data_IF_089536743717
#
_entry.id   IF_089536743717
#
_cell.length_a   1.000
_cell.length_b   1.000
_cell.length_c   1.000
_cell.angle_alpha   90.00
_cell.angle_beta   90.00
_cell.angle_gamma   90.00
#
_symmetry.space_group_name_H-M   'P 1'
#
loop_
_entity.id
_entity.type
_entity.pdbx_description
1 polymer ?
#
# COMPACT_ATOMS: atom_id res chain seq x y z
N UNK A 1 -18.95 17.54 -0.93
CA UNK A 1 -18.09 16.90 -0.34
C UNK A 1 -18.97 16.87 1.56
N UNK A 2 -18.76 15.32 1.64
CA UNK A 2 -19.47 15.12 3.35
C UNK A 2 -18.10 14.94 4.31
N UNK A 3 -18.34 14.87 5.39
CA UNK A 3 -17.23 15.01 6.77
C UNK A 3 -16.74 14.01 6.36
N UNK A 4 -16.64 13.01 6.14
CA UNK A 4 -16.16 11.48 5.37
C UNK A 4 -15.42 11.17 4.25
N UNK A 5 -15.78 12.36 3.40
CA UNK A 5 -15.04 12.22 2.25
C UNK A 5 -13.54 13.40 2.44
N UNK A 6 -13.67 14.39 3.23
CA UNK A 6 -12.95 15.01 3.90
C UNK A 6 -12.01 14.39 4.62
N UNK A 7 -12.30 13.35 5.48
CA UNK A 7 -11.58 12.58 6.47
C UNK A 7 -10.89 11.88 5.76
N UNK A 8 -11.22 11.09 4.85
CA UNK A 8 -10.02 10.62 3.79
C UNK A 8 -9.27 11.22 2.98
N UNK A 9 -9.57 12.09 2.91
CA UNK A 9 -8.45 12.65 1.98
C UNK A 9 -7.45 13.14 3.26
N UNK A 10 -7.92 13.89 3.99
CA UNK A 10 -6.56 14.12 4.96
C UNK A 10 -6.07 12.81 5.74
N UNK A 11 -6.60 11.91 5.79
CA UNK A 11 -5.98 10.89 6.41
C UNK A 11 -4.68 10.28 4.83
N UNK A 12 -5.46 9.95 3.65
CA UNK A 12 -4.43 9.55 2.58
C UNK A 12 -3.67 10.24 2.47
N UNK A 13 -3.65 11.79 2.62
CA UNK A 13 -2.56 13.35 2.07
C UNK A 13 -1.51 13.15 3.49
N UNK A 14 -2.53 13.04 5.18
CA UNK A 14 -1.07 12.17 5.79
C UNK A 14 -0.41 10.60 5.66
N UNK A 15 -1.12 10.09 5.16
CA UNK A 15 -0.58 8.89 5.29
C UNK A 15 0.85 8.84 3.83
N UNK A 16 0.48 9.50 2.77
CA UNK A 16 1.10 9.90 1.78
C UNK A 16 2.24 10.40 2.06
N UNK A 17 2.43 11.61 2.67
CA UNK A 17 3.27 12.85 2.75
C UNK A 17 4.39 11.76 3.97
N UNK A 18 3.83 10.86 4.91
CA UNK A 18 4.63 9.78 6.11
C UNK A 18 5.75 8.65 5.10
N UNK A 19 4.80 8.37 3.36
CA UNK A 19 5.44 7.17 2.89
C UNK A 19 6.02 7.93 2.17
N UNK A 20 6.00 9.03 1.75
CA UNK A 20 7.47 10.08 0.63
C UNK A 20 8.29 10.51 1.66
N UNK A 21 8.22 10.65 3.09
CA UNK A 21 9.63 11.02 3.48
C UNK A 21 10.10 9.68 4.11
N UNK A 22 9.69 8.60 4.52
CA UNK A 22 9.85 7.63 4.55
C UNK A 22 11.00 6.59 3.95
N UNK A 23 10.34 7.07 2.19
CA UNK A 23 11.10 6.77 0.88
C UNK A 23 12.40 7.66 0.64
N UNK A 24 12.48 8.83 1.34
CA UNK A 24 13.51 9.64 0.99
C UNK A 24 14.62 9.08 1.61
N UNK A 25 14.00 8.59 2.83
CA UNK A 25 15.20 8.67 4.02
C UNK A 25 15.79 6.97 3.66
N UNK A 26 14.96 6.34 3.35
CA UNK A 26 15.60 5.13 2.89
C UNK A 26 16.63 5.08 1.31
N UNK A 27 16.73 5.80 0.28
CA UNK A 27 16.89 6.75 -1.02
C UNK A 27 17.84 7.37 0.17
N UNK A 28 18.19 8.07 0.82
CA UNK A 28 19.41 9.05 1.34
C UNK A 28 20.20 7.32 1.81
N UNK A 29 20.01 6.86 2.66
CA UNK A 29 20.28 5.71 3.07
C UNK A 29 21.28 4.92 1.80
N UNK A 30 20.50 4.61 0.97
CA UNK A 30 21.12 3.99 -0.56
C UNK A 30 22.23 4.17 -1.10
N UNK A 31 21.88 5.84 -1.20
CA UNK A 31 22.90 6.58 -1.76
C UNK A 31 24.62 6.85 -1.13
N UNK A 32 24.02 6.15 0.76
CA UNK A 32 25.48 6.13 1.61
C UNK A 32 25.79 4.89 1.30
N UNK A 33 25.55 3.76 1.65
CA UNK A 33 25.66 2.45 1.89
C UNK A 33 25.26 1.37 0.39
N UNK A 34 24.74 1.89 -0.87
CA UNK A 34 24.73 1.38 -2.04
C UNK A 34 24.47 -0.24 -2.12
N UNK A 35 23.29 -0.53 -0.80
CA UNK A 35 22.72 -1.49 -0.56
C UNK A 35 21.67 -1.91 -1.36
N UNK A 36 21.37 -2.14 -2.50
CA UNK A 36 20.28 -2.87 -3.50
C UNK A 36 18.54 -3.26 -2.86
N UNK A 37 18.76 -3.99 -1.95
CA UNK A 37 17.71 -3.86 -1.11
C UNK A 37 16.93 -3.19 -0.30
N UNK A 38 18.26 -2.01 0.17
CA UNK A 38 17.57 -0.71 0.90
C UNK A 38 16.87 0.31 -0.68
N UNK A 39 17.09 0.29 -1.50
CA UNK A 39 16.49 1.50 -3.07
C UNK A 39 15.10 0.34 -3.03
N UNK A 40 14.75 -0.82 -2.79
CA UNK A 40 13.47 -2.02 -3.30
C UNK A 40 12.88 -1.03 -2.10
N UNK A 41 12.95 -1.04 -0.52
CA UNK A 41 12.61 -0.44 0.07
C UNK A 41 11.78 0.63 0.17
N UNK A 42 12.80 1.56 -0.40
CA UNK A 42 12.38 2.74 -0.98
C UNK A 42 11.23 3.18 -2.20
N UNK A 43 11.83 2.28 -2.94
CA UNK A 43 10.36 2.27 -3.83
C UNK A 43 9.18 1.99 -3.44
N UNK A 44 9.15 0.76 -3.01
CA UNK A 44 7.55 0.28 -1.46
C UNK A 44 7.26 1.07 -1.49
N UNK A 45 7.73 1.75 -0.72
CA UNK A 45 6.69 3.18 -0.14
C UNK A 45 6.83 4.55 -0.55
N UNK A 46 7.53 4.74 -1.80
CA UNK A 46 6.87 5.46 -3.03
C UNK A 46 5.76 5.12 -3.31
N UNK A 47 6.04 3.92 -3.94
CA UNK A 47 4.43 3.17 -4.67
C UNK A 47 3.20 3.41 -3.86
N UNK A 48 3.37 2.94 -2.39
CA UNK A 48 2.51 3.15 -1.56
C UNK A 48 1.82 4.47 -1.44
N UNK A 49 2.89 5.83 -1.29
CA UNK A 49 2.47 7.31 -1.27
C UNK A 49 1.51 7.54 -2.46
N UNK A 50 2.15 7.09 -3.54
CA UNK A 50 1.21 7.38 -5.02
C UNK A 50 0.27 6.50 -4.99
N UNK A 51 0.19 5.52 -4.35
CA UNK A 51 -1.77 4.89 -3.94
C UNK A 51 -2.43 5.20 -3.25
N UNK A 52 -1.86 6.18 -2.04
CA UNK A 52 -2.52 7.18 -1.43
C UNK A 52 -2.98 8.50 -2.09
N UNK A 53 -2.30 8.76 -3.13
CA UNK A 53 -2.37 9.91 -3.77
C UNK A 53 -3.39 9.44 -5.00
N UNK A 54 -3.66 8.66 -5.44
CA UNK A 54 -4.90 7.95 -6.59
C UNK A 54 -6.12 7.76 -5.70
N UNK A 55 -5.78 7.30 -4.38
CA UNK A 55 -7.19 7.37 -3.51
C UNK A 55 -7.89 8.59 -3.21
N UNK A 56 -6.84 9.51 -3.02
CA UNK A 56 -7.31 11.17 -2.86
C UNK A 56 -7.97 11.81 -3.81
N UNK A 57 -7.13 11.47 -5.10
CA UNK A 57 -7.76 11.99 -6.49
C UNK A 57 -9.07 11.17 -6.71
N UNK A 58 -9.57 10.22 -6.48
CA UNK A 58 -10.42 9.12 -6.60
C UNK A 58 -11.59 9.58 -6.06
N UNK A 59 -11.87 10.08 -4.49
CA UNK A 59 -12.65 10.99 -4.10
C UNK A 59 -12.84 12.47 -4.70
N UNK A 60 -12.43 13.26 -4.98
CA UNK A 60 -11.91 14.57 -5.10
C UNK A 60 -12.52 14.83 -6.56
N UNK A 61 -12.41 13.83 -8.01
CA UNK A 61 -12.91 13.95 -8.98
C UNK A 61 -14.86 13.42 -9.51
N UNK A 62 -15.26 14.50 -9.70
CA UNK A 62 -16.75 14.50 -9.90
C UNK A 62 -17.01 13.03 -10.29
N UNK A 63 -16.11 12.86 -11.82
CA UNK A 63 -16.24 11.99 -13.39
C UNK A 63 -16.29 10.59 -12.36
N UNK A 64 -17.56 9.94 -12.67
CA UNK A 64 -17.42 8.59 -12.08
C UNK A 64 -16.43 7.30 -12.41
N UNK A 65 -15.99 7.80 -14.27
CA UNK A 65 -15.21 7.10 -15.03
C UNK A 65 -13.68 7.47 -14.63
N UNK A 66 -13.70 8.58 -13.90
CA UNK A 66 -12.00 8.92 -13.74
C UNK A 66 -11.93 8.61 -11.88
N UNK A 67 -12.98 8.80 -11.30
CA UNK A 67 -12.90 8.44 -10.19
C UNK A 67 -12.75 7.04 -10.02
N UNK A 68 -13.35 6.26 -10.85
CA UNK A 68 -12.86 4.59 -10.53
C UNK A 68 -11.43 4.09 -11.18
N UNK A 69 -10.77 4.86 -12.30
CA UNK A 69 -9.89 4.66 -13.01
C UNK A 69 -8.87 4.80 -11.97
N UNK A 70 -9.27 5.89 -10.99
CA UNK A 70 -7.87 6.65 -10.17
C UNK A 70 -8.42 5.33 -8.80
N UNK A 71 -9.28 4.88 -8.50
CA UNK A 71 -9.66 3.88 -7.58
C UNK A 71 -9.06 2.37 -7.71
N UNK A 72 -8.86 1.95 -9.06
CA UNK A 72 -8.49 0.86 -9.51
C UNK A 72 -6.73 1.26 -9.32
N UNK A 73 -6.19 2.38 -10.05
CA UNK A 73 -4.97 2.63 -9.73
C UNK A 73 -4.23 2.72 -8.56
N UNK A 74 -5.19 2.88 -7.63
CA UNK A 74 -4.29 2.94 -6.25
C UNK A 74 -4.18 1.44 -5.45
N UNK A 75 -5.10 0.70 -5.90
CA UNK A 75 -5.18 -0.99 -5.79
C UNK A 75 -3.75 -1.63 -6.12
N UNK A 76 -3.65 -0.90 -8.00
CA UNK A 76 -2.38 -1.58 -8.30
C UNK A 76 -1.13 -1.25 -8.43
N UNK A 77 -1.18 0.26 -7.26
CA UNK A 77 0.34 0.95 -7.07
C UNK A 77 0.58 0.05 -5.57
N UNK A 78 -0.64 -0.18 -4.76
CA UNK A 78 -0.37 -0.96 -3.62
C UNK A 78 -0.08 -2.50 -4.19
N UNK A 79 -0.10 -3.38 -5.24
CA UNK A 79 0.12 -4.21 -5.40
C UNK A 79 1.22 -4.25 -6.06
N UNK A 80 1.90 -3.49 -6.67
CA UNK A 80 3.58 -3.31 -7.18
C UNK A 80 4.40 -3.25 -6.46
N UNK A 81 4.21 -2.27 -5.61
CA UNK A 81 4.70 -1.94 -4.11
C UNK A 81 4.86 -3.47 -2.85
N UNK A 82 3.92 -4.06 -3.31
CA UNK A 82 4.18 -5.36 -2.17
C UNK A 82 4.89 -6.31 -3.09
N UNK A 83 4.71 -6.46 -3.99
CA UNK A 83 6.04 -7.12 -5.06
C UNK A 83 7.01 -6.79 -4.95
N UNK A 84 7.77 -5.36 -5.30
CA UNK A 84 8.70 -4.75 -4.79
C UNK A 84 9.30 -5.00 -3.62
N UNK A 85 8.30 -5.19 -2.37
CA UNK A 85 8.73 -5.29 -0.92
C UNK A 85 9.08 -6.93 -0.81
N UNK A 86 8.28 -8.04 -1.80
CA UNK A 86 8.63 -9.14 -1.25
C UNK A 86 9.66 -9.49 -2.35
N UNK A 87 10.41 -8.80 -3.56
CA UNK A 87 11.58 -9.12 -4.15
C UNK A 87 12.59 -8.28 -3.20
N UNK A 88 12.36 -7.69 -2.35
CA UNK A 88 13.91 -7.00 -1.19
C UNK A 88 13.82 -8.21 -0.63
N UNK A 89 13.05 -8.77 0.47
CA UNK A 89 13.15 -9.84 1.06
C UNK A 89 14.01 -11.14 0.49
N UNK A 90 13.23 -11.63 -0.62
CA UNK A 90 14.52 -12.51 -0.92
C UNK A 90 15.44 -12.19 -1.21
N UNK A 91 16.12 -10.95 -2.05
CA UNK A 91 17.24 -10.47 -2.89
C UNK A 91 17.53 -10.44 -1.27
N UNK A 92 17.50 -9.82 -0.15
CA UNK A 92 18.33 -9.17 1.50
C UNK A 92 18.48 -11.63 1.59
N UNK A 93 18.10 -12.47 1.42
CA UNK A 93 17.84 -13.43 1.91
C UNK A 93 18.97 -14.35 1.00
N UNK A 94 19.82 -13.91 -0.30
CA UNK A 94 20.41 -14.20 -1.00
C UNK A 94 19.84 -15.31 -1.83
N UNK A 95 18.98 -15.45 -2.39
CA UNK A 95 18.78 -16.09 -3.62
C UNK A 95 18.79 -14.97 -5.07
N UNK A 96 19.69 -15.45 -5.93
CA UNK A 96 19.98 -14.37 -7.09
C UNK A 96 18.43 -14.49 -7.72
N UNK A 97 17.52 -13.99 -7.37
CA UNK A 97 16.42 -13.68 -8.61
C UNK A 97 16.44 -12.83 -9.34
N UNK A 98 16.65 -13.41 -10.74
CA UNK A 98 16.73 -12.22 -11.56
C UNK A 98 15.33 -11.37 -12.02
N UNK A 99 15.87 -9.89 -11.61
CA UNK A 99 14.91 -9.29 -12.00
C UNK A 99 14.03 -9.02 -13.31
N UNK A 100 13.30 -9.11 -13.54
CA UNK A 100 12.08 -9.07 -14.36
C UNK A 100 10.82 -8.56 -13.78
N UNK A 101 10.74 -7.32 -13.21
CA UNK A 101 9.79 -6.86 -12.83
C UNK A 101 8.27 -7.01 -13.69
N UNK A 102 7.42 -7.99 -13.32
CA UNK A 102 6.37 -7.96 -14.81
C UNK A 102 5.28 -7.09 -14.87
N UNK A 103 5.11 -6.09 -15.53
CA UNK A 103 4.08 -5.18 -15.67
C UNK A 103 2.50 -5.90 -15.75
N UNK A 104 2.43 -6.66 -15.06
CA UNK A 104 1.13 -7.72 -14.51
C UNK A 104 0.15 -7.55 -13.34
N UNK A 105 -0.06 -6.65 -13.26
CA UNK A 105 -1.47 -6.42 -12.53
C UNK A 105 -2.44 -5.43 -13.27
N UNK A 106 -2.77 -6.66 -14.73
CA UNK A 106 -3.90 -5.65 -15.56
C UNK A 106 -4.83 -7.06 -15.32
N UNK A 107 -5.08 -7.94 -13.99
CA UNK A 107 -5.88 -8.62 -14.07
C UNK A 107 -7.14 -8.33 -12.98
N UNK A 108 -8.42 -8.67 -13.38
CA UNK A 108 -9.84 -8.58 -12.95
C UNK A 108 -9.98 -8.30 -11.99
N UNK A 109 -9.23 -7.98 -10.62
CA UNK A 109 -9.64 -8.04 -9.04
C UNK A 109 -8.51 -7.18 -8.66
N UNK A 110 -7.81 -5.64 -8.99
CA UNK A 110 -6.73 -5.32 -8.38
C UNK A 110 -6.35 -5.53 -6.79
N UNK A 111 -7.24 -5.74 -6.00
CA UNK A 111 -7.38 -5.75 -4.64
C UNK A 111 -7.21 -7.12 -4.03
N UNK A 112 -7.93 -7.85 -4.60
CA UNK A 112 -7.57 -9.57 -4.21
C UNK A 112 -5.74 -10.17 -4.85
N UNK A 113 -5.27 -9.16 -5.16
CA UNK A 113 -3.82 -9.64 -6.07
C UNK A 113 -3.24 -8.68 -5.03
N UNK A 114 -3.35 -7.39 -4.28
CA UNK A 114 -2.91 -6.68 -3.53
C UNK A 114 -2.79 -8.30 -1.84
N UNK A 115 -4.08 -8.17 -1.47
CA UNK A 115 -4.25 -9.18 -0.39
C UNK A 115 -3.29 -10.50 -0.71
N UNK A 116 -3.33 -10.82 -1.80
CA UNK A 116 -2.63 -12.20 -2.22
C UNK A 116 -1.07 -11.80 -1.54
N UNK A 117 -0.12 -10.87 -2.34
CA UNK A 117 0.98 -10.18 -2.16
C UNK A 117 0.97 -9.39 -0.89
N UNK A 118 0.30 -8.97 -0.14
CA UNK A 118 0.48 -8.67 1.80
C UNK A 118 0.59 -9.79 2.01
N UNK A 119 -0.49 -11.07 1.79
CA UNK A 119 -0.27 -12.16 2.55
C UNK A 119 1.19 -12.75 2.96
N UNK A 120 1.74 -12.74 1.50
CA UNK A 120 2.47 -13.41 1.38
C UNK A 120 4.02 -13.17 1.86
N UNK A 121 4.13 -11.76 1.72
CA UNK A 121 4.69 -10.88 2.37
C UNK A 121 5.16 -11.38 4.02
N UNK A 122 3.79 -10.94 4.38
CA UNK A 122 3.36 -11.65 5.80
C UNK A 122 4.56 -12.83 6.45
N UNK A 123 4.03 -13.86 5.68
CA UNK A 123 4.31 -14.93 5.88
C UNK A 123 5.85 -15.04 5.70
N UNK A 124 6.82 -14.52 4.45
CA UNK A 124 8.01 -14.51 4.55
C UNK A 124 8.93 -13.15 5.30
N UNK A 125 8.01 -12.25 5.81
CA UNK A 125 8.71 -11.45 7.07
C UNK A 125 8.82 -11.71 7.87
N UNK A 126 10.49 -11.57 8.73
CA UNK A 126 11.03 -12.16 9.93
C UNK A 126 10.45 -11.27 11.16
N UNK A 127 9.70 -10.40 10.94
CA UNK A 127 9.57 -9.09 11.96
C UNK A 127 8.24 -9.65 12.47
N UNK A 128 7.90 -9.75 14.02
CA UNK A 128 6.83 -9.63 14.22
C UNK A 128 5.64 -8.67 13.90
N UNK A 129 6.37 -7.42 14.43
CA UNK A 129 5.60 -6.02 14.37
C UNK A 129 5.53 -6.06 12.72
N UNK A 130 6.29 -6.34 11.85
CA UNK A 130 5.98 -6.15 10.22
C UNK A 130 5.14 -7.07 9.94
N UNK A 131 4.58 -8.17 9.99
CA UNK A 131 3.96 -9.40 9.86
C UNK A 131 2.06 -8.86 10.63
N UNK A 132 2.29 -8.39 12.04
CA UNK A 132 1.14 -8.22 12.66
C UNK A 132 0.53 -7.42 11.64
N UNK A 133 1.41 -6.06 11.25
CA UNK A 133 0.39 -4.83 9.80
C UNK A 133 0.35 -5.60 8.62
N UNK A 134 1.23 -6.37 8.37
CA UNK A 134 0.72 -6.90 6.64
C UNK A 134 -0.48 -7.46 6.93
N UNK A 135 -0.52 -8.59 7.90
CA UNK A 135 -2.34 -9.60 8.15
C UNK A 135 -2.91 -8.75 7.83
N UNK A 136 -2.87 -7.38 8.70
CA UNK A 136 -4.27 -6.17 8.77
C UNK A 136 -4.40 -5.76 7.61
N UNK A 137 -3.09 -5.14 6.54
CA UNK A 137 -3.18 -4.90 5.19
C UNK A 137 -4.19 -5.80 4.17
N UNK A 138 -3.32 -6.88 4.87
CA UNK A 138 -3.91 -7.79 3.93
C UNK A 138 -5.83 -8.49 3.87
N UNK A 139 -5.96 -8.53 5.52
CA UNK A 139 -7.50 -8.28 6.02
C UNK A 139 -7.95 -6.99 4.96
N UNK A 140 -7.70 -5.90 5.13
CA UNK A 140 -7.78 -4.95 4.67
C UNK A 140 -8.34 -4.93 3.11
N UNK A 141 -7.33 -5.50 2.32
CA UNK A 141 -7.54 -5.49 0.80
C UNK A 141 -8.32 -6.82 0.09
N UNK A 142 -8.63 -7.53 1.06
CA UNK A 142 -9.77 -8.63 1.36
C UNK A 142 -10.73 -8.19 1.45
N UNK A 143 -11.45 -7.37 1.79
CA UNK A 143 -13.03 -6.77 2.83
C UNK A 143 -12.94 -6.14 1.45
N UNK A 144 -12.09 -5.06 1.12
CA UNK A 144 -11.96 -4.17 -0.02
C UNK A 144 -12.73 -5.08 -1.81
N UNK A 145 -11.59 -6.07 -1.53
CA UNK A 145 -11.99 -6.85 -3.10
C UNK A 145 -13.50 -7.53 -2.81
N UNK A 146 -13.92 -8.13 -1.50
CA UNK A 146 -15.05 -8.58 -1.01
C UNK A 146 -16.77 -7.37 -1.45
N UNK A 147 -16.00 -6.12 -0.99
CA UNK A 147 -17.03 -5.28 -0.86
C UNK A 147 -17.41 -4.96 -2.54
N UNK A 148 -16.59 -4.91 -3.22
CA UNK A 148 -16.57 -4.78 -4.77
C UNK A 148 -17.80 -5.39 -4.91
N UNK A 149 -17.74 -6.84 -4.84
CA UNK A 149 -18.59 -7.84 -5.25
C UNK A 149 -20.03 -7.82 -4.77
N UNK A 150 -20.20 -7.26 -3.21
CA UNK A 150 -21.79 -7.11 -2.63
C UNK A 150 -22.33 -5.57 -2.92
N UNK A 151 -21.59 -4.46 -3.89
CA UNK A 151 -21.83 -3.55 -4.17
C UNK A 151 -23.76 -3.74 -4.41
N UNK A 152 -23.76 -4.63 -5.05
CA UNK A 152 -24.96 -4.79 -5.57
C UNK A 152 -26.77 -5.04 -4.33
N UNK A 153 -25.80 -5.71 -3.41
CA UNK A 153 -26.89 -5.76 -1.87
C UNK A 153 -26.71 -4.75 -1.16
N UNK A 154 -25.96 -3.37 -1.42
CA UNK A 154 -26.08 -2.80 -1.01
C UNK A 154 -25.36 -2.33 0.47
N UNK A 155 -24.92 -3.46 0.93
CA UNK A 155 -23.68 -3.80 2.18
C UNK A 155 -22.31 -3.38 1.83
N UNK A 156 -22.37 -3.76 0.64
CA UNK A 156 -20.99 -3.36 0.00
C UNK A 156 -20.14 -2.01 -0.02
N UNK A 157 -21.02 -1.12 0.40
CA UNK A 157 -20.31 0.28 0.51
C UNK A 157 -20.19 0.88 1.76
N UNK A 158 -20.52 0.01 2.96
CA UNK A 158 -19.78 0.16 4.54
C UNK A 158 -19.14 -0.86 4.24
N UNK A 159 -18.71 -2.30 4.00
CA UNK A 159 -17.25 -2.63 4.00
C UNK A 159 -16.85 -2.26 3.58
N UNK A 160 -16.58 -1.18 2.11
CA UNK A 160 -16.04 -0.67 1.59
C UNK A 160 -14.69 0.58 2.43
N UNK A 161 -16.30 1.28 2.74
CA UNK A 161 -16.17 2.64 3.84
C UNK A 161 -14.46 1.92 4.95
N UNK A 162 -15.36 0.67 5.74
CA UNK A 162 -14.51 0.43 6.94
C UNK A 162 -12.96 -0.31 6.57
N UNK A 163 -12.89 -1.26 5.08
CA UNK A 163 -11.69 -1.73 4.47
C UNK A 163 -10.99 -0.16 4.70
N UNK A 164 -11.35 0.71 3.92
CA UNK A 164 -10.50 1.89 3.54
C UNK A 164 -9.87 2.82 4.91
N UNK A 165 -10.76 3.06 5.91
CA UNK A 165 -10.55 3.12 7.15
C UNK A 165 -9.62 2.73 8.24
N UNK A 166 -9.67 1.53 8.23
CA UNK A 166 -8.72 -0.20 8.75
C UNK A 166 -7.40 0.33 7.91
N UNK A 167 -7.73 -0.04 6.50
CA UNK A 167 -5.82 0.58 5.84
C UNK A 167 -6.05 1.70 6.29
N UNK A 168 -6.57 2.92 5.79
CA UNK A 168 -5.63 4.15 6.70
C UNK A 168 -5.44 4.14 7.88
N UNK A 169 -5.81 3.83 9.35
CA UNK A 169 -5.14 3.63 10.54
C UNK A 169 -4.06 2.54 10.43
N UNK A 170 -4.09 1.71 9.86
CA UNK A 170 -3.08 0.75 9.76
C UNK A 170 -1.95 1.40 9.16
N UNK A 171 -1.77 2.01 8.17
CA UNK A 171 -0.69 2.56 7.11
C UNK A 171 -0.07 3.87 8.20
N UNK A 172 -1.00 4.29 8.83
CA UNK A 172 -0.85 5.47 9.54
C UNK A 172 0.57 5.00 10.93
N UNK A 173 -0.22 3.99 11.77
CA UNK A 173 0.28 3.22 12.69
C UNK A 173 1.64 2.65 12.27
N UNK A 174 1.36 2.25 11.42
CA UNK A 174 3.15 1.69 10.86
C UNK A 174 4.06 3.02 10.07
N UNK A 175 3.32 4.11 9.57
CA UNK A 175 4.54 4.94 8.91
C UNK A 175 4.83 6.10 10.69
N UNK A 176 3.89 5.85 11.40
CA UNK A 176 4.53 6.53 12.67
C UNK A 176 5.45 5.51 13.56
N UNK A 177 5.02 4.04 13.23
CA UNK A 177 6.49 3.07 13.92
C UNK A 177 7.90 3.23 13.55
N UNK A 178 7.18 3.63 11.55
CA UNK A 178 8.66 3.28 10.96
C UNK A 178 9.36 4.82 10.84
N UNK A 179 8.78 6.08 11.62
CA UNK A 179 8.98 7.40 11.74
C UNK A 179 9.77 7.63 12.98
N UNK A 180 9.46 7.04 13.96
CA UNK A 180 9.87 6.81 15.46
C UNK A 180 11.61 6.11 15.39
N UNK A 181 11.93 5.22 14.11
CA UNK A 181 12.87 4.45 14.33
C UNK A 181 13.74 4.69 13.15
N UNK A 182 13.40 5.26 12.38
CA UNK A 182 13.94 6.21 11.65
C UNK A 182 14.83 7.25 12.14
N UNK A 183 14.39 7.81 12.82
CA UNK A 183 14.70 9.49 13.26
C UNK A 183 15.89 9.57 14.45
N UNK A 184 15.40 8.02 14.86
CA UNK A 184 16.79 7.53 15.91
C UNK A 184 17.94 6.94 15.31
N UNK A 185 17.91 6.45 14.62
CA UNK A 185 19.05 5.60 13.19
C UNK A 185 20.15 7.19 12.88
#
# INVERSE_FOLDING_TARGET
>A
MDAYQLLLVALNAVCSALFFYISFKFLTLYLRIKVGYVVLFSMTFAMLATGHVASSLSVLVPEPRLSLTLYTLSSSLASSGFFVLLCSILYASKERVFALVPPLILIVLPDMVAFMLSLLVTILARGRYLKGYLAVLSLAYLVRGLSSLLIPLGIGVYMLLASELSKMLVTLLFAVYHLGKVIKA
#
